data_IF_249776615660
#
_entry.id   IF_249776615660
#
_cell.length_a   1.000
_cell.length_b   1.000
_cell.length_c   1.000
_cell.angle_alpha   90.00
_cell.angle_beta   90.00
_cell.angle_gamma   90.00
#
_symmetry.space_group_name_H-M   'P 1'
#
loop_
_entity.id
_entity.type
_entity.pdbx_description
1 polymer ?
#
# COMPACT_ATOMS: atom_id res chain seq x y z
N UNK A 1 -0.79 4.98 33.84
CA UNK A 1 0.69 4.39 33.35
C UNK A 1 0.29 3.06 33.23
N UNK A 2 0.10 2.55 32.43
CA UNK A 2 -0.55 1.48 31.87
C UNK A 2 0.30 0.43 32.49
N UNK A 3 -0.61 -0.74 33.04
CA UNK A 3 0.35 -1.72 33.84
C UNK A 3 0.55 -2.88 32.07
N UNK A 4 -0.27 -2.67 31.43
CA UNK A 4 -0.32 -3.08 29.77
C UNK A 4 0.98 -3.16 28.61
N UNK A 5 1.58 -1.92 28.99
CA UNK A 5 2.57 -1.67 28.27
C UNK A 5 4.12 -2.26 28.28
N UNK A 6 3.96 -3.03 30.01
CA UNK A 6 5.45 -3.37 30.54
C UNK A 6 5.33 -4.86 30.52
N UNK A 7 3.69 -5.40 29.79
CA UNK A 7 4.38 -7.02 29.16
C UNK A 7 4.62 -7.36 27.63
N UNK A 8 4.71 -5.96 27.13
CA UNK A 8 5.70 -6.21 26.02
C UNK A 8 6.48 -5.56 25.86
N UNK A 9 7.33 -4.92 26.72
CA UNK A 9 8.61 -4.56 26.77
C UNK A 9 9.36 -5.97 26.97
N UNK A 10 10.10 -6.20 25.77
CA UNK A 10 11.15 -7.09 25.98
C UNK A 10 12.29 -8.05 26.81
N UNK A 11 11.66 -7.09 28.66
CA UNK A 11 12.23 -7.61 29.50
C UNK A 11 11.89 -8.50 30.49
N UNK A 12 10.21 -8.56 30.61
CA UNK A 12 9.83 -9.05 31.24
C UNK A 12 8.66 -10.51 30.84
N UNK A 13 9.16 -10.71 29.25
CA UNK A 13 8.11 -11.86 28.71
C UNK A 13 8.33 -13.58 29.54
N UNK A 14 8.38 -13.94 29.77
CA UNK A 14 8.82 -15.26 30.74
C UNK A 14 8.57 -16.36 29.05
N UNK A 15 9.82 -16.99 28.49
CA UNK A 15 9.33 -17.12 27.32
C UNK A 15 9.98 -18.67 26.65
N UNK A 16 8.81 -19.48 27.86
CA UNK A 16 9.16 -20.93 27.61
C UNK A 16 7.65 -21.01 27.12
N UNK A 17 6.79 -19.97 27.12
CA UNK A 17 5.49 -20.58 26.26
C UNK A 17 5.04 -19.89 24.58
N UNK A 18 5.76 -19.94 23.59
CA UNK A 18 5.39 -19.36 22.65
C UNK A 18 4.49 -19.60 22.00
N UNK A 19 3.55 -18.96 21.77
CA UNK A 19 2.05 -19.15 21.10
C UNK A 19 1.65 -18.40 20.09
N UNK A 20 1.77 -18.49 19.19
CA UNK A 20 1.18 -17.66 17.64
C UNK A 20 0.42 -16.70 17.97
N UNK A 21 -0.58 -17.02 18.57
CA UNK A 21 -1.83 -16.28 19.17
C UNK A 21 -1.50 -15.12 19.84
N UNK A 22 -0.29 -15.30 20.70
CA UNK A 22 0.07 -14.25 21.93
C UNK A 22 0.82 -12.98 21.05
N UNK A 23 1.28 -13.37 19.95
CA UNK A 23 2.00 -12.39 19.14
C UNK A 23 0.35 -11.15 18.05
N UNK A 24 -0.16 -12.42 17.75
CA UNK A 24 -1.68 -12.06 16.83
C UNK A 24 -2.40 -11.00 18.01
N UNK A 25 -2.68 -11.38 19.28
CA UNK A 25 -3.31 -11.04 20.34
C UNK A 25 -2.87 -9.70 20.59
N UNK A 26 -1.46 -9.92 20.83
CA UNK A 26 -0.60 -8.24 21.13
C UNK A 26 -1.05 -7.19 20.06
N UNK A 27 -1.02 -7.62 18.95
CA UNK A 27 -1.11 -6.71 17.70
C UNK A 27 -2.49 -6.06 17.62
N UNK A 28 -3.34 -7.39 17.73
CA UNK A 28 -5.09 -7.05 18.05
C UNK A 28 -5.51 -6.14 18.87
N UNK A 29 -4.40 -6.20 20.23
CA UNK A 29 -5.27 -5.64 20.97
C UNK A 29 -4.48 -4.12 21.03
N UNK A 30 -3.57 -4.08 20.42
CA UNK A 30 -2.95 -2.50 19.61
C UNK A 30 -3.86 -1.76 19.20
N UNK A 31 -3.88 -2.15 18.02
CA UNK A 31 -4.99 -1.54 17.05
C UNK A 31 -6.50 -2.10 17.60
N UNK A 32 -7.18 -2.25 18.29
CA UNK A 32 -8.07 -2.46 18.71
C UNK A 32 -8.16 -1.32 19.52
N UNK A 33 -7.41 -1.41 20.43
CA UNK A 33 -7.44 -0.18 21.39
C UNK A 33 -7.67 1.60 20.95
N UNK A 34 -6.83 1.45 19.17
CA UNK A 34 -6.26 2.88 19.35
C UNK A 34 -6.61 3.79 17.64
N UNK A 35 -7.14 2.41 17.08
CA UNK A 35 -7.70 2.37 15.59
C UNK A 35 -8.77 1.20 15.22
N UNK A 36 -9.70 1.34 15.66
CA UNK A 36 -11.10 0.94 15.65
C UNK A 36 -10.94 -0.15 14.56
N UNK A 37 -11.29 -1.41 14.29
CA UNK A 37 -11.35 -2.12 12.81
C UNK A 37 -10.26 -2.16 11.66
N UNK A 38 -8.83 -1.78 12.45
CA UNK A 38 -7.97 -1.93 11.62
C UNK A 38 -6.92 -2.91 11.41
N UNK A 39 -6.35 -3.82 12.28
CA UNK A 39 -6.16 -4.90 12.35
C UNK A 39 -6.91 -6.41 11.96
N UNK A 40 -8.02 -6.68 11.58
CA UNK A 40 -8.73 -7.66 11.39
C UNK A 40 -8.00 -9.31 10.48
N UNK A 41 -6.88 -8.87 9.71
CA UNK A 41 -6.79 -9.67 9.15
C UNK A 41 -5.31 -11.07 10.02
N UNK A 42 -5.05 -9.64 11.00
CA UNK A 42 -4.16 -10.67 11.99
C UNK A 42 -4.45 -11.72 12.52
N UNK A 43 -5.28 -11.99 12.60
CA UNK A 43 -5.94 -13.68 12.69
C UNK A 43 -6.36 -14.17 11.86
N UNK A 44 -5.68 -14.10 10.56
CA UNK A 44 -6.08 -15.16 9.64
C UNK A 44 -5.09 -16.08 9.64
N UNK A 45 -5.61 -17.40 9.06
CA UNK A 45 -4.85 -18.47 9.16
C UNK A 45 -3.58 -18.09 7.96
N UNK A 46 -3.62 -17.52 7.68
CA UNK A 46 -1.94 -16.99 6.96
C UNK A 46 -0.93 -16.49 7.40
N UNK A 47 -1.59 -15.71 8.60
CA UNK A 47 -0.66 -15.09 9.87
C UNK A 47 0.54 -16.14 10.69
N UNK A 48 -0.84 -17.28 11.65
CA UNK A 48 -0.59 -17.72 11.83
C UNK A 48 0.12 -18.57 11.10
N UNK A 49 0.47 -19.12 10.38
CA UNK A 49 1.17 -20.34 9.34
C UNK A 49 2.53 -19.22 9.49
N UNK A 50 2.56 -18.12 8.54
CA UNK A 50 3.89 -17.33 8.43
C UNK A 50 4.84 -16.97 10.09
N UNK A 51 3.79 -16.84 11.26
CA UNK A 51 4.70 -16.78 12.82
C UNK A 51 5.29 -17.91 13.27
N UNK A 52 4.32 -19.29 12.66
CA UNK A 52 5.14 -20.86 13.09
C UNK A 52 6.22 -20.79 11.45
N UNK A 53 5.98 -20.49 11.16
CA UNK A 53 6.95 -20.72 9.84
C UNK A 53 8.99 -19.51 10.27
N UNK A 54 8.17 -18.66 10.93
CA UNK A 54 9.74 -17.57 11.06
C UNK A 54 10.47 -18.16 12.17
N UNK A 55 9.68 -18.62 13.27
CA UNK A 55 9.51 -19.16 14.67
C UNK A 55 10.24 -20.15 14.15
N UNK A 56 9.95 -21.11 13.41
CA UNK A 56 10.41 -22.55 12.97
C UNK A 56 11.89 -22.71 12.37
N UNK A 57 12.18 -21.39 11.80
CA UNK A 57 13.74 -21.00 10.92
C UNK A 57 15.09 -20.85 12.03
N UNK A 58 14.14 -20.20 13.26
CA UNK A 58 15.27 -20.09 14.12
C UNK A 58 15.89 -21.59 15.02
N UNK A 59 16.83 -21.84 14.33
CA UNK A 59 17.07 -23.33 14.84
C UNK A 59 17.40 -23.29 16.76
N UNK A 60 16.48 -23.36 17.09
CA UNK A 60 16.90 -23.71 18.79
C UNK A 60 15.42 -23.96 19.89
N UNK A 61 15.21 -23.89 20.76
CA UNK A 61 14.05 -23.71 21.61
C UNK A 61 13.71 -22.67 21.68
N UNK A 62 12.39 -22.11 22.24
CA UNK A 62 11.62 -21.17 21.80
C UNK A 62 12.07 -19.46 22.67
N UNK A 63 12.96 -20.07 23.65
CA UNK A 63 13.38 -18.70 24.20
C UNK A 63 15.11 -18.22 23.23
N UNK A 64 15.38 -19.32 22.63
CA UNK A 64 16.25 -18.59 21.55
C UNK A 64 16.12 -17.56 20.66
N UNK A 65 14.91 -18.67 19.73
CA UNK A 65 14.66 -17.69 18.90
C UNK A 65 14.11 -16.46 18.51
N UNK A 66 13.38 -16.01 20.08
CA UNK A 66 13.34 -14.67 20.89
C UNK A 66 14.22 -13.67 20.77
N UNK A 67 15.25 -14.64 21.52
CA UNK A 67 16.75 -13.58 22.09
C UNK A 67 17.58 -13.41 20.85
N UNK A 68 17.76 -14.56 19.53
CA UNK A 68 17.85 -14.13 18.53
C UNK A 68 17.79 -13.09 17.71
N UNK A 69 16.05 -13.55 17.58
CA UNK A 69 15.58 -12.19 16.55
C UNK A 69 15.81 -10.37 17.19
N UNK A 70 16.04 -10.69 18.83
CA UNK A 70 15.95 -9.05 19.28
C UNK A 70 16.98 -8.65 19.54
N UNK A 71 18.40 -9.96 19.38
CA UNK A 71 20.15 -9.66 18.97
C UNK A 71 20.04 -9.44 17.13
N UNK A 72 19.43 -9.99 16.47
CA UNK A 72 19.72 -9.64 14.98
C UNK A 72 19.30 -8.40 14.81
N UNK A 73 18.29 -7.47 15.61
CA UNK A 73 17.48 -6.20 15.62
C UNK A 73 18.09 -5.91 16.79
N UNK A 74 19.39 -5.47 17.44
CA UNK A 74 19.83 -4.89 18.21
C UNK A 74 20.39 -3.93 17.70
N UNK A 75 20.45 -2.72 17.79
CA UNK A 75 21.33 -1.10 16.67
C UNK A 75 22.44 -0.87 17.97
N UNK A 76 22.91 -1.18 18.58
CA UNK A 76 24.09 -0.97 19.19
C UNK A 76 25.12 -1.50 17.90
N UNK A 77 25.10 -2.84 17.68
CA UNK A 77 25.64 -3.28 16.26
C UNK A 77 25.44 -2.90 14.91
N UNK A 78 24.43 -2.88 14.53
CA UNK A 78 23.46 -2.74 13.16
C UNK A 78 23.55 -1.41 13.17
N UNK A 79 23.83 -1.35 11.49
CA UNK A 79 23.92 0.13 10.48
C UNK A 79 22.69 0.05 9.68
N UNK A 80 22.64 1.74 9.32
CA UNK A 80 21.36 1.66 8.22
C UNK A 80 21.50 0.94 6.95
N UNK A 81 22.81 0.46 6.37
CA UNK A 81 23.32 -0.67 5.52
C UNK A 81 22.23 -2.07 6.11
N UNK A 82 22.28 -2.50 7.08
CA UNK A 82 21.53 -4.08 7.32
C UNK A 82 19.72 -4.05 7.27
N UNK A 83 19.30 -3.09 6.53
CA UNK A 83 17.75 -2.58 6.63
C UNK A 83 17.73 -3.15 5.45
N UNK A 84 18.42 -3.33 4.00
CA UNK A 84 18.18 -4.43 2.80
C UNK A 84 18.42 -5.86 3.39
N UNK A 85 18.87 -6.18 4.36
CA UNK A 85 18.95 -7.57 4.44
C UNK A 85 18.11 -8.14 6.19
N UNK A 86 17.27 -7.17 6.39
CA UNK A 86 16.09 -6.75 7.58
C UNK A 86 15.48 -7.74 7.22
N UNK A 87 15.75 -9.49 8.41
CA UNK A 87 15.05 -10.14 7.92
C UNK A 87 13.17 -10.21 8.75
N UNK A 88 12.34 -9.82 8.19
CA UNK A 88 11.10 -9.30 8.50
C UNK A 88 10.08 -10.17 9.23
N UNK A 89 10.46 -11.68 9.12
CA UNK A 89 9.76 -12.50 10.40
C UNK A 89 10.64 -12.28 11.29
N UNK A 90 12.16 -11.96 12.04
CA UNK A 90 12.87 -11.74 13.30
C UNK A 90 11.98 -10.68 13.68
N UNK A 91 12.05 -9.82 12.82
CA UNK A 91 11.93 -8.03 13.22
C UNK A 91 10.26 -8.50 13.70
N UNK A 92 9.31 -9.07 12.99
CA UNK A 92 8.00 -9.51 13.78
C UNK A 92 7.85 -10.14 15.04
N UNK A 93 9.26 -11.21 15.13
CA UNK A 93 9.11 -11.96 16.31
C UNK A 93 9.76 -11.06 17.19
N UNK A 94 10.56 -10.56 17.50
CA UNK A 94 10.97 -9.13 17.91
C UNK A 94 10.13 -7.93 18.81
N UNK A 95 9.35 -7.41 17.15
CA UNK A 95 8.51 -6.44 17.50
C UNK A 95 6.83 -6.47 16.36
N UNK A 96 6.23 -7.01 17.37
CA UNK A 96 5.13 -7.83 16.29
C UNK A 96 4.03 -6.64 16.03
N UNK A 97 4.05 -5.27 17.06
CA UNK A 97 3.28 -4.63 16.37
C UNK A 97 3.80 -3.48 15.41
N UNK A 98 5.33 -3.25 15.25
CA UNK A 98 5.90 -2.23 14.59
C UNK A 98 5.95 -3.22 13.38
N UNK A 99 6.31 -4.48 13.02
CA UNK A 99 6.42 -5.16 11.88
C UNK A 99 5.24 -5.19 11.66
N UNK A 100 3.84 -5.97 12.15
CA UNK A 100 2.73 -5.81 11.22
C UNK A 100 2.03 -4.22 11.01
N UNK A 101 2.64 -2.51 11.66
CA UNK A 101 2.49 -1.98 11.12
C UNK A 101 3.51 -1.47 9.32
N UNK A 102 4.40 -2.14 9.42
CA UNK A 102 5.15 -1.86 8.65
C UNK A 102 4.75 -2.79 7.17
N UNK A 103 4.08 -4.11 7.75
CA UNK A 103 3.39 -5.14 6.69
C UNK A 103 2.44 -4.15 6.15
N UNK A 104 1.64 -3.22 6.83
CA UNK A 104 0.73 -3.00 6.35
C UNK A 104 1.14 -1.52 5.11
N UNK A 105 1.88 -0.67 5.54
CA UNK A 105 2.77 -0.03 4.61
C UNK A 105 3.64 -0.65 3.46
N UNK A 106 3.90 -1.65 3.68
CA UNK A 106 4.45 -2.47 2.46
C UNK A 106 3.49 -3.14 1.20
N UNK A 107 2.20 -3.55 2.07
CA UNK A 107 0.67 -3.73 1.37
C UNK A 107 0.30 -2.73 0.61
N UNK A 108 0.63 -1.34 1.36
CA UNK A 108 -0.02 -0.11 0.44
C UNK A 108 0.92 0.39 -0.94
N UNK A 109 2.37 0.02 -0.37
CA UNK A 109 3.29 0.50 -1.73
C UNK A 109 3.05 -0.87 -2.87
N UNK A 110 2.36 -2.41 -2.67
CA UNK A 110 2.43 -3.28 -3.61
C UNK A 110 1.21 -2.96 -3.90
N UNK A 111 -0.16 -2.14 -3.61
CA UNK A 111 -1.08 -2.06 -4.26
C UNK A 111 -1.05 -0.67 -5.43
N UNK A 112 -0.13 0.24 -4.43
CA UNK A 112 0.17 1.17 -5.18
C UNK A 112 1.18 0.83 -6.67
N UNK A 113 1.80 -0.27 -6.71
CA UNK A 113 2.28 -0.72 -7.91
C UNK A 113 1.72 -1.43 -8.42
N UNK A 114 0.70 -1.89 -8.52
CA UNK A 114 -0.41 -2.41 -9.28
C UNK A 114 -1.28 -1.59 -9.85
N UNK A 115 -1.91 -0.51 -9.54
CA UNK A 115 -2.20 0.78 -9.81
C UNK A 115 -1.19 1.55 -10.96
N UNK A 116 -0.08 1.71 -10.66
CA UNK A 116 0.61 2.38 -11.60
C UNK A 116 1.40 0.87 -12.66
N UNK A 117 1.46 0.38 -12.35
CA UNK A 117 2.14 -1.49 -13.23
C UNK A 117 1.00 -2.23 -13.68
N UNK A 118 0.07 -2.21 -12.98
CA UNK A 118 -0.95 -3.50 -13.49
C UNK A 118 -0.63 -4.43 -12.55
N UNK A 119 -1.31 -5.65 -12.69
CA UNK A 119 -1.36 -6.87 -11.99
C UNK A 119 -0.47 -8.34 -12.64
N UNK A 120 0.38 -7.89 -13.72
CA UNK A 120 1.12 -8.85 -13.16
C UNK A 120 2.04 -9.80 -13.18
N UNK A 121 2.33 -11.14 -13.14
CA UNK A 121 3.19 -11.84 -11.96
C UNK A 121 4.18 -11.45 -11.76
N UNK A 122 5.04 -10.57 -12.66
CA UNK A 122 5.92 -9.74 -12.16
C UNK A 122 5.92 -8.93 -11.36
N UNK A 123 5.28 -8.19 -11.38
CA UNK A 123 4.70 -6.81 -10.40
C UNK A 123 4.10 -7.85 -8.73
N UNK A 124 3.98 -8.92 -9.23
CA UNK A 124 3.47 -9.58 -7.81
C UNK A 124 4.02 -10.04 -7.47
N UNK A 125 5.37 -10.86 -7.95
CA UNK A 125 6.53 -11.23 -7.75
C UNK A 125 7.50 -10.16 -6.94
N UNK A 126 7.57 -8.71 -6.56
CA UNK A 126 7.86 -7.92 -5.81
C UNK A 126 7.75 -8.19 -4.68
N UNK A 127 6.42 -8.78 -4.15
CA UNK A 127 6.21 -9.44 -2.78
C UNK A 127 7.10 -10.41 -1.81
N UNK A 128 8.21 -10.55 -3.05
CA UNK A 128 8.69 -11.79 -2.06
C UNK A 128 10.68 -11.58 -2.07
N UNK A 129 10.12 -10.07 -2.29
CA UNK A 129 11.35 -9.27 -2.00
C UNK A 129 12.18 -9.03 -0.67
N UNK A 130 12.71 -8.96 -0.24
CA UNK A 130 13.10 -8.13 1.19
C UNK A 130 12.74 -6.94 1.37
N UNK A 131 12.19 -6.38 2.57
CA UNK A 131 11.05 -5.46 2.61
C UNK A 131 11.78 -3.96 1.52
N UNK A 132 13.46 -3.37 2.49
CA UNK A 132 13.34 -2.26 2.15
C UNK A 132 14.95 -3.01 0.84
N UNK A 133 14.88 -3.99 0.51
CA UNK A 133 15.47 -4.24 -1.11
C UNK A 133 14.54 -4.01 -1.96
N UNK A 134 12.87 -4.56 -2.18
CA UNK A 134 12.40 -4.02 -2.76
C UNK A 134 11.91 -2.25 -3.15
N UNK A 135 12.06 -1.71 -1.63
CA UNK A 135 12.17 -0.39 -1.89
C UNK A 135 12.84 0.53 -3.17
N UNK A 136 14.05 0.01 -3.10
CA UNK A 136 15.34 0.15 -3.88
C UNK A 136 15.21 -0.19 -5.41
N UNK A 137 14.71 -1.21 -5.52
CA UNK A 137 14.70 -2.26 -6.36
C UNK A 137 14.89 -1.24 -7.52
N UNK A 138 15.84 -1.12 -8.83
CA UNK A 138 15.42 -0.41 -9.88
C UNK A 138 14.77 -1.12 -11.03
N UNK A 139 14.41 -2.09 -10.98
CA UNK A 139 13.73 -2.88 -11.55
C UNK A 139 12.26 -2.25 -11.76
N UNK A 140 11.93 -2.28 -10.24
CA UNK A 140 10.61 -1.42 -9.81
C UNK A 140 10.76 -0.04 -10.49
N UNK A 141 11.75 0.63 -10.09
CA UNK A 141 11.57 2.14 -10.60
C UNK A 141 11.51 2.38 -11.99
N UNK A 142 12.38 1.79 -12.86
CA UNK A 142 12.38 1.56 -14.40
C UNK A 142 10.93 1.29 -15.04
N UNK A 143 10.19 0.26 -14.25
CA UNK A 143 8.89 -0.33 -14.97
C UNK A 143 7.59 0.71 -14.08
N UNK A 144 7.39 1.33 -12.92
CA UNK A 144 7.31 3.35 -12.79
C UNK A 144 6.84 3.52 -13.82
N UNK A 145 8.51 4.21 -14.20
CA UNK A 145 8.78 5.50 -15.01
C UNK A 145 8.30 5.17 -16.44
N UNK A 146 8.16 3.83 -17.05
CA UNK A 146 7.41 3.15 -18.57
C UNK A 146 5.93 3.03 -18.64
N UNK A 147 5.58 2.81 -17.05
CA UNK A 147 4.08 2.81 -17.35
C UNK A 147 3.56 4.45 -17.52
N UNK A 148 4.07 5.32 -16.20
CA UNK A 148 3.58 6.45 -16.41
C UNK A 148 3.69 7.42 -17.70
N UNK A 149 4.93 6.74 -18.23
CA UNK A 149 5.22 7.78 -19.85
C UNK A 149 3.93 7.40 -20.23
N UNK A 150 3.76 5.87 -20.71
CA UNK A 150 2.58 5.28 -21.57
C UNK A 150 1.61 5.75 -21.21
N UNK A 151 0.83 6.19 -19.82
CA UNK A 151 -0.09 6.84 -19.04
C UNK A 151 -0.21 8.34 -19.30
N UNK A 152 0.77 8.97 -19.85
CA UNK A 152 0.85 10.37 -20.53
C UNK A 152 0.63 10.41 -21.61
N UNK A 153 1.57 9.27 -22.47
CA UNK A 153 0.77 9.72 -23.90
C UNK A 153 -0.86 9.10 -24.39
N UNK A 154 -0.98 8.27 -23.11
CA UNK A 154 -2.80 7.71 -23.22
C UNK A 154 -3.48 8.96 -23.25
N UNK A 155 -3.23 9.71 -21.89
CA UNK A 155 -3.85 11.26 -21.81
C UNK A 155 -3.87 11.99 -22.52
N UNK A 156 -2.55 12.09 -23.55
CA UNK A 156 -2.14 13.55 -24.55
C UNK A 156 -2.76 13.40 -26.15
N UNK A 157 -2.78 11.89 -26.06
CA UNK A 157 -3.29 11.49 -27.10
C UNK A 157 -5.42 11.46 -27.60
N UNK A 158 -5.49 11.64 -26.67
CA UNK A 158 -7.18 11.72 -25.93
C UNK A 158 -7.85 10.24 -27.13
N UNK A 159 -7.25 8.98 -27.28
CA UNK A 159 -7.66 8.05 -27.84
C UNK A 159 -7.79 7.53 -27.24
N UNK A 160 -9.25 7.19 -26.49
CA UNK A 160 -9.99 6.39 -25.79
C UNK A 160 -9.65 5.12 -26.22
N UNK A 161 -8.94 4.27 -25.66
CA UNK A 161 -8.46 3.31 -26.10
C UNK A 161 -9.74 2.48 -25.35
N UNK A 162 -10.01 1.66 -26.27
CA UNK A 162 -11.25 0.09 -26.31
C UNK A 162 -10.57 -0.70 -24.71
N UNK A 163 -9.70 -1.00 -24.55
CA UNK A 163 -8.69 -1.54 -23.37
C UNK A 163 -9.59 -1.71 -22.36
N UNK A 164 -9.55 -2.76 -21.54
CA UNK A 164 -10.29 -3.40 -20.38
C UNK A 164 -10.25 -2.14 -19.15
N UNK A 165 -9.16 -1.07 -19.24
CA UNK A 165 -9.20 0.44 -18.25
C UNK A 165 -9.33 1.45 -18.96
N UNK A 166 -9.93 2.42 -19.03
CA UNK A 166 -9.88 3.58 -19.50
C UNK A 166 -8.43 4.49 -18.34
N UNK A 167 -7.79 5.74 -18.94
CA UNK A 167 -6.97 6.17 -18.30
C UNK A 167 -7.10 6.72 -16.97
N UNK A 168 -8.54 7.56 -17.22
CA UNK A 168 -9.36 7.82 -15.82
C UNK A 168 -9.35 7.16 -14.87
N UNK A 169 -9.63 6.05 -14.77
CA UNK A 169 -9.73 4.63 -14.14
C UNK A 169 -8.34 4.76 -13.31
N UNK A 170 -7.36 4.70 -14.36
CA UNK A 170 -5.88 4.29 -13.85
C UNK A 170 -5.35 5.19 -12.53
N UNK A 171 -5.43 6.75 -13.14
CA UNK A 171 -5.43 8.20 -12.71
C UNK A 171 -6.09 7.81 -10.94
N UNK A 172 -7.51 7.54 -11.20
CA UNK A 172 -7.91 7.21 -9.90
C UNK A 172 -7.07 6.31 -9.15
N UNK A 173 -6.93 5.33 -9.60
CA UNK A 173 -6.60 3.63 -8.63
C UNK A 173 -5.13 4.49 -8.14
N UNK A 174 -4.09 5.07 -9.04
CA UNK A 174 -3.07 5.47 -8.30
C UNK A 174 -3.03 7.05 -7.46
N UNK A 175 -4.40 7.70 -7.78
CA UNK A 175 -4.47 8.88 -6.71
C UNK A 175 -5.05 7.97 -5.27
N UNK A 176 -5.88 7.07 -5.25
CA UNK A 176 -6.03 6.67 -3.87
C UNK A 176 -5.03 5.39 -3.83
N UNK A 177 -4.25 4.64 -4.19
CA UNK A 177 -3.37 3.86 -4.35
C UNK A 177 -2.26 5.13 -2.75
N UNK A 178 -2.33 6.25 -3.61
CA UNK A 178 -1.09 6.89 -2.76
C UNK A 178 -2.12 7.85 -1.33
N UNK A 179 -3.18 8.10 -1.43
CA UNK A 179 -3.75 8.12 -0.27
C UNK A 179 -3.84 6.81 0.69
N UNK A 180 -4.17 6.17 0.19
CA UNK A 180 -3.88 4.55 1.46
C UNK A 180 -2.48 4.47 1.65
N UNK A 181 -1.49 5.20 0.73
CA UNK A 181 0.02 4.65 1.52
C UNK A 181 0.22 5.91 2.92
N UNK A 182 -0.15 7.13 2.12
CA UNK A 182 0.04 8.57 3.67
C UNK A 182 -0.25 8.07 4.68
N UNK A 183 -1.89 7.38 4.44
CA UNK A 183 -2.63 7.12 5.47
C UNK A 183 -1.71 5.43 6.70
N UNK A 184 -1.43 4.81 5.97
CA UNK A 184 -0.70 3.50 6.88
C UNK A 184 0.49 4.02 7.15
N UNK A 185 1.67 4.65 6.18
CA UNK A 185 2.46 5.49 6.47
C UNK A 185 2.47 6.68 7.72
N UNK A 186 1.88 7.08 7.71
CA UNK A 186 1.08 7.58 8.93
C UNK A 186 1.28 7.11 10.29
N UNK A 187 0.27 5.96 10.39
CA UNK A 187 -0.27 5.45 11.24
C UNK A 187 1.05 4.59 11.46
N UNK A 188 1.84 3.93 10.95
CA UNK A 188 3.27 3.65 11.21
C UNK A 188 4.09 4.39 11.69
N UNK A 189 4.32 5.88 11.44
CA UNK A 189 5.51 6.69 12.09
C UNK A 189 4.57 7.07 13.77
N UNK A 190 3.39 6.79 14.04
CA UNK A 190 2.79 6.93 15.35
C UNK A 190 3.44 5.77 16.25
N UNK A 191 2.66 4.29 15.24
CA UNK A 191 3.10 3.44 16.30
C UNK A 191 4.55 2.77 16.72
N UNK A 192 5.58 3.34 15.61
CA UNK A 192 7.45 3.83 15.66
C UNK A 192 7.34 4.10 16.62
N UNK A 193 6.71 5.54 16.64
CA UNK A 193 7.07 6.49 18.15
C UNK A 193 6.73 6.08 19.29
N UNK A 194 5.95 4.93 19.45
CA UNK A 194 5.51 4.55 20.42
C UNK A 194 6.76 3.09 20.86
N UNK A 195 6.31 2.23 20.25
CA UNK A 195 6.59 0.81 19.96
C UNK A 195 7.88 0.54 19.94
N UNK A 196 8.44 1.61 19.37
CA UNK A 196 10.32 1.40 19.42
C UNK A 196 10.91 3.23 19.59
N UNK A 197 9.87 3.29 21.02
CA UNK A 197 10.96 4.47 21.24
C UNK A 197 12.15 4.33 21.75
N UNK A 198 13.16 5.68 21.65
CA UNK A 198 14.57 5.50 22.14
C UNK A 198 15.14 4.43 20.84
N UNK A 199 14.69 3.93 19.86
CA UNK A 199 15.56 2.79 19.24
C UNK A 199 15.91 3.62 17.64
N UNK A 200 17.13 4.10 17.74
CA UNK A 200 17.42 4.49 16.37
C UNK A 200 17.24 4.00 15.06
N UNK A 201 17.10 2.62 15.09
CA UNK A 201 16.81 1.99 13.99
C UNK A 201 14.95 2.35 13.53
N UNK A 202 14.56 3.00 14.36
CA UNK A 202 12.77 3.12 13.93
C UNK A 202 12.69 4.00 12.72
N UNK A 203 14.15 5.28 13.29
CA UNK A 203 14.02 6.30 12.69
C UNK A 203 14.92 6.20 10.81
N UNK A 204 15.38 5.19 10.87
CA UNK A 204 16.04 4.69 9.80
C UNK A 204 15.17 3.86 8.98
N UNK A 205 14.47 3.30 9.36
CA UNK A 205 13.35 2.63 8.57
C UNK A 205 12.14 3.79 8.14
N UNK A 206 11.96 4.96 9.06
CA UNK A 206 11.43 5.67 8.38
C UNK A 206 11.52 6.89 7.05
N UNK A 207 12.68 7.16 7.63
CA UNK A 207 13.58 7.70 6.74
C UNK A 207 13.88 7.36 5.45
N UNK A 208 14.16 5.97 5.28
CA UNK A 208 14.07 5.16 4.27
C UNK A 208 13.09 4.95 3.35
N UNK A 209 11.78 4.73 3.79
CA UNK A 209 10.16 4.76 3.38
C UNK A 209 9.99 5.95 2.84
N UNK A 210 10.09 6.76 3.35
CA UNK A 210 9.95 8.21 3.00
C UNK A 210 10.67 8.59 2.12
N UNK A 211 12.05 8.52 1.79
CA UNK A 211 13.05 8.73 0.64
C UNK A 211 12.30 8.03 -0.38
N UNK A 212 12.55 6.71 -0.56
CA UNK A 212 12.30 6.05 -1.63
C UNK A 212 11.05 5.91 -1.98
N UNK A 213 10.17 5.40 -1.19
CA UNK A 213 8.38 5.51 -1.61
C UNK A 213 8.05 7.46 -2.71
N UNK A 214 8.86 8.06 -1.54
CA UNK A 214 8.89 9.49 -1.74
C UNK A 214 10.04 10.11 -3.30
N UNK A 215 10.22 9.25 -3.51
CA UNK A 215 11.33 9.45 -5.20
C UNK A 215 10.10 8.98 -6.26
N UNK A 216 9.14 7.82 -5.64
CA UNK A 216 8.09 7.04 -6.99
C UNK A 216 6.90 8.34 -6.70
N UNK A 217 6.92 8.62 -5.50
CA UNK A 217 5.79 9.82 -5.84
C UNK A 217 6.00 11.21 -6.38
N UNK A 218 7.06 11.48 -6.46
CA UNK A 218 7.52 12.50 -6.83
C UNK A 218 7.05 12.32 -8.19
N UNK A 219 7.87 10.70 -9.06
CA UNK A 219 7.75 10.40 -10.31
C UNK A 219 6.41 10.76 -10.96
N UNK A 220 5.55 10.45 -10.44
CA UNK A 220 3.79 10.47 -10.68
C UNK A 220 3.62 12.11 -10.95
N UNK A 221 3.97 12.58 -10.17
CA UNK A 221 3.84 14.47 -10.09
C UNK A 221 4.49 15.08 -11.00
N UNK A 222 5.83 14.71 -12.02
CA UNK A 222 6.55 15.06 -12.29
C UNK A 222 6.06 14.24 -14.04
N UNK A 223 5.82 13.39 -13.98
CA UNK A 223 5.27 12.47 -15.32
C UNK A 223 3.61 12.91 -15.82
N UNK A 224 2.95 13.23 -14.39
CA UNK A 224 1.70 13.52 -14.84
C UNK A 224 1.25 15.10 -14.96
N UNK A 225 2.27 15.53 -14.65
CA UNK A 225 2.21 17.15 -14.94
C UNK A 225 1.97 17.49 -16.09
N UNK A 226 0.62 17.65 -16.68
CA UNK A 226 0.65 18.38 -18.04
C UNK A 226 0.36 19.94 -17.84
N UNK A 227 0.62 20.40 -19.17
CA UNK A 227 0.88 22.07 -19.30
C UNK A 227 -0.45 22.16 -19.98
N UNK A 228 -1.10 23.63 -19.60
CA UNK A 228 -2.84 23.55 -20.16
C UNK A 228 -2.64 23.66 -21.63
N UNK A 229 -1.70 23.99 -22.44
CA UNK A 229 -1.05 23.68 -23.94
C UNK A 229 -1.35 22.26 -24.34
N UNK A 230 -1.03 21.27 -23.30
CA UNK A 230 -1.05 20.02 -23.83
C UNK A 230 -2.89 19.57 -23.56
N UNK A 231 -3.01 20.11 -22.88
CA UNK A 231 -4.86 19.61 -22.37
C UNK A 231 -6.02 20.54 -23.42
N UNK A 232 -5.41 21.54 -23.76
CA UNK A 232 -6.25 22.55 -24.73
C UNK A 232 -6.08 21.53 -25.86
N UNK A 233 -5.48 20.28 -26.97
CA UNK A 233 -5.86 19.58 -27.49
C UNK A 233 -6.79 18.43 -27.37
N UNK A 234 -7.43 18.65 -26.63
CA UNK A 234 -8.25 17.37 -26.17
C UNK A 234 -9.52 17.67 -26.25
N UNK A 235 -9.74 18.61 -27.09
CA UNK A 235 -11.56 19.07 -27.24
C UNK A 235 -12.33 18.05 -27.63
N UNK A 236 -13.54 17.97 -26.72
CA UNK A 236 -14.50 17.22 -27.42
C UNK A 236 -14.92 17.32 -28.80
N UNK A 237 -14.93 16.25 -29.89
CA UNK A 237 -15.34 16.38 -30.97
C UNK A 237 -16.89 16.69 -30.56
N UNK A 238 -16.72 17.78 -30.56
CA UNK A 238 -18.36 18.63 -31.01
C UNK A 238 -19.35 17.69 -32.24
N UNK A 239 -20.10 16.72 -31.81
CA UNK A 239 -21.27 15.71 -32.41
C UNK A 239 -21.51 16.84 -33.82
N UNK A 240 -21.31 16.57 -34.92
CA UNK A 240 -21.71 16.72 -36.02
C UNK A 240 -23.74 16.80 -35.66
N UNK A 241 -23.65 17.66 -35.43
CA UNK A 241 -25.32 17.79 -35.54
C UNK A 241 -25.53 17.76 -37.07
N UNK A 242 -25.80 16.77 -37.95
CA UNK A 242 -26.06 16.38 -39.31
C UNK A 242 -27.76 17.23 -39.30
N UNK A 243 -27.95 17.81 -40.08
CA UNK A 243 -28.75 18.29 -40.42
C UNK A 243 -30.12 17.25 -41.12
N UNK A 244 -31.24 17.24 -39.96
CA UNK A 244 -32.21 16.67 -40.77
C UNK A 244 -33.00 18.02 -41.12
N UNK A 245 -33.29 18.61 -42.41
CA UNK A 245 -33.75 19.31 -43.30
C UNK A 245 -34.87 18.20 -44.20
N UNK A 246 -35.95 18.03 -43.08
CA UNK A 246 -37.45 17.51 -44.40
C UNK A 246 -38.56 17.95 -43.97
N UNK A 247 -38.70 18.69 -44.83
CA UNK A 247 -39.62 19.67 -45.26
C UNK A 247 -41.29 18.21 -45.94
N UNK A 248 -41.49 18.04 -45.05
CA UNK A 248 -42.98 17.38 -45.52
C UNK A 248 -43.88 18.05 -44.52
N UNK A 249 -44.87 18.69 -45.79
CA UNK A 249 -46.60 19.30 -45.06
C UNK A 249 -47.29 18.41 -44.99
N UNK A 250 -48.42 18.66 -44.64
CA UNK A 250 -49.48 18.25 -44.34
C UNK A 250 -49.87 17.05 -43.91
N UNK A 251 -50.93 16.67 -42.77
CA UNK A 251 -52.03 16.44 -42.94
C UNK A 251 -52.63 16.80 -41.56
N UNK A 252 -53.91 17.33 -41.47
CA UNK A 252 -55.07 18.11 -40.33
C UNK A 252 -55.58 16.78 -40.14
N UNK A 253 -56.38 16.60 -38.80
CA UNK A 253 -57.19 16.84 -38.15
C UNK A 253 -57.54 15.33 -37.08
N UNK A 254 -57.91 15.83 -35.80
CA UNK A 254 -58.54 15.20 -35.41
C UNK A 254 -58.62 14.74 -33.42
N UNK A 255 -58.92 15.59 -32.86
CA UNK A 255 -59.89 15.07 -31.34
C UNK A 255 -58.96 14.23 -30.73
N UNK A 256 -59.01 15.08 -29.49
CA UNK A 256 -59.42 14.66 -28.09
C UNK A 256 -59.25 13.15 -27.63
N UNK A 257 -58.97 13.17 -26.27
CA UNK A 257 -58.90 12.48 -25.14
C UNK A 257 -58.40 12.88 -23.96
N UNK A 258 -58.40 13.44 -23.11
CA UNK A 258 -58.60 13.28 -21.55
C UNK A 258 -58.70 11.75 -20.75
N UNK A 259 -57.76 11.67 -20.04
CA UNK A 259 -58.04 10.71 -18.55
C UNK A 259 -56.55 9.94 -17.86
N UNK A 260 -56.46 10.74 -16.93
CA UNK A 260 -56.76 9.98 -15.70
C UNK A 260 -56.45 8.62 -15.50
N UNK A 261 -55.23 8.73 -14.31
CA UNK A 261 -55.34 7.41 -13.46
C UNK A 261 -55.68 6.55 -13.57
N UNK A 262 -54.39 5.16 -12.92
CA UNK A 262 -53.92 5.16 -11.36
C UNK A 262 -52.77 5.00 -10.94
#
# INVERSE_FOLDING_TARGET
>A
MDIYLEAITPEKHDCEDFDPKLKQKAVYRWYDSRYSDEAWDIYSKDWEKRILQWHATCQGPLHEAHRLALQETNTETNSDRQLESLPFGMFFLAHPIAAFSLWRVLQSCYSLDRAVCGTTNEVTAWQQLVPFRYLREEEVTLRWHDELQLLRQQVTSGRLSFKRRTWETKLYDIHHGIEMFMKEFAAMRNNFAVNLADMKFASWMIDRIEEDVGKRIAMITEMLKFKDSELAKIQPTESHEDDVNDNSSKFDHGQIIKNRIS
#
